data_IF_136162240924
#
_entry.id   IF_136162240924
#
_cell.length_a   1.000
_cell.length_b   1.000
_cell.length_c   1.000
_cell.angle_alpha   90.00
_cell.angle_beta   90.00
_cell.angle_gamma   90.00
#
_symmetry.space_group_name_H-M   'P 1'
#
loop_
_entity.id
_entity.type
_entity.pdbx_description
1 polymer ?
#
# COMPACT_ATOMS: atom_id res chain seq x y z
N UNK A 1 -12.58 8.34 -11.14
CA UNK A 1 -13.21 7.28 -11.29
C UNK A 1 -12.50 5.58 -10.78
N UNK A 2 -10.78 5.62 -11.39
CA UNK A 2 -10.23 4.50 -11.24
C UNK A 2 -9.98 4.36 -9.57
N UNK A 3 -9.49 5.56 -8.80
CA UNK A 3 -8.88 5.83 -7.50
C UNK A 3 -10.53 5.15 -6.39
N UNK A 4 -11.64 6.01 -7.18
CA UNK A 4 -12.82 5.23 -6.54
C UNK A 4 -13.04 3.89 -6.25
N UNK A 5 -13.23 3.16 -7.72
CA UNK A 5 -12.88 1.56 -7.62
C UNK A 5 -11.75 1.22 -6.97
N UNK A 6 -10.39 1.40 -6.86
CA UNK A 6 -9.52 0.96 -5.60
C UNK A 6 -9.75 1.47 -4.48
N UNK A 7 -10.55 2.29 -4.03
CA UNK A 7 -11.16 2.30 -2.44
C UNK A 7 -12.35 1.78 -2.43
N UNK A 8 -12.99 1.27 -2.93
CA UNK A 8 -14.00 0.49 -3.02
C UNK A 8 -13.59 -1.57 -2.30
N UNK A 9 -14.00 -1.66 -1.09
CA UNK A 9 -13.38 -3.05 -0.92
C UNK A 9 -14.54 -4.03 -1.43
N UNK A 10 -15.39 -3.64 -2.48
CA UNK A 10 -16.42 -4.68 -3.04
C UNK A 10 -16.15 -4.00 -5.18
N UNK A 11 -14.93 -3.40 -5.29
CA UNK A 11 -14.32 -3.10 -6.21
C UNK A 11 -13.79 -4.00 -7.17
N UNK A 12 -13.55 -3.85 -8.82
CA UNK A 12 -12.81 -4.90 -9.81
C UNK A 12 -11.25 -5.12 -8.96
N UNK A 13 -10.66 -4.74 -8.08
CA UNK A 13 -9.59 -4.39 -8.04
C UNK A 13 -9.14 -5.28 -6.29
N UNK A 14 -9.71 -6.63 -6.33
CA UNK A 14 -9.62 -7.10 -5.07
C UNK A 14 -9.55 -8.97 -5.55
N UNK A 15 -8.70 -9.22 -5.04
CA UNK A 15 -8.65 -10.83 -5.45
C UNK A 15 -7.91 -11.66 -3.89
N UNK A 16 -9.05 -12.23 -3.13
CA UNK A 16 -8.56 -12.97 -1.64
C UNK A 16 -7.58 -11.93 -1.11
N UNK A 17 -6.84 -12.25 -0.56
CA UNK A 17 -5.92 -10.90 -0.18
C UNK A 17 -5.32 -9.72 -1.11
N UNK A 18 -4.95 -10.21 -2.22
CA UNK A 18 -4.74 -9.14 -2.91
C UNK A 18 -5.63 -8.08 -3.04
N UNK A 19 -4.83 -6.93 -3.11
CA UNK A 19 -6.08 -5.50 -3.24
C UNK A 19 -4.55 -4.28 -3.63
N UNK A 20 -5.61 -4.02 -4.74
CA UNK A 20 -4.67 -2.45 -4.69
C UNK A 20 -4.94 -1.36 -3.67
N UNK A 21 -4.11 -0.82 -4.18
CA UNK A 21 -3.90 0.77 -3.31
C UNK A 21 -2.84 1.75 -3.84
N UNK A 22 -3.16 3.28 -3.87
CA UNK A 22 -2.94 4.19 -4.41
C UNK A 22 -2.37 5.57 -3.81
N UNK A 23 -1.00 6.15 -4.09
CA UNK A 23 -0.90 6.96 -3.21
C UNK A 23 0.21 8.22 -4.48
N UNK A 24 -0.19 9.11 -4.18
CA UNK A 24 0.89 10.78 -4.90
C UNK A 24 2.38 9.99 -5.01
N UNK A 25 3.61 10.24 -5.67
CA UNK A 25 4.75 10.29 -5.49
C UNK A 25 5.63 11.21 -4.82
N UNK A 26 5.06 12.23 -4.33
CA UNK A 26 5.61 13.36 -3.55
C UNK A 26 4.85 14.28 -2.58
N UNK A 27 4.30 13.15 -1.81
CA UNK A 27 3.40 13.16 -0.73
C UNK A 27 3.51 12.27 0.14
N UNK A 28 3.83 11.56 1.65
CA UNK A 28 3.81 10.60 2.11
C UNK A 28 2.48 10.48 2.95
N UNK A 29 1.21 9.91 1.88
CA UNK A 29 -0.55 9.68 1.83
C UNK A 29 -1.15 8.64 0.94
N UNK A 30 -2.10 8.64 1.49
CA UNK A 30 -2.65 7.71 0.10
C UNK A 30 -3.60 8.09 -0.65
N UNK A 31 -4.32 7.96 -1.63
CA UNK A 31 -4.87 8.20 -2.25
C UNK A 31 -6.09 7.51 -2.40
N UNK A 32 -6.11 5.83 -2.29
CA UNK A 32 -7.15 5.08 -2.06
C UNK A 32 -6.80 3.88 -1.65
N UNK A 33 -7.51 3.05 -0.65
CA UNK A 33 -7.29 2.26 -0.17
C UNK A 33 -8.71 1.36 0.48
N UNK A 34 -8.77 0.20 0.09
CA UNK A 34 -10.17 -0.26 0.06
C UNK A 34 -10.77 -0.51 1.60
N UNK A 35 -9.22 -1.24 2.19
CA UNK A 35 -9.74 -1.63 3.75
C UNK A 35 -8.98 -0.28 4.72
N UNK A 36 -8.52 0.66 4.40
CA UNK A 36 -8.22 1.64 5.27
C UNK A 36 -8.71 2.77 5.13
N UNK A 37 -10.02 3.42 4.58
CA UNK A 37 -10.00 4.57 4.03
C UNK A 37 -10.09 5.41 4.96
N UNK A 38 -9.90 5.41 6.33
CA UNK A 38 -9.78 6.09 7.46
C UNK A 38 -8.55 6.73 7.17
N UNK A 39 -7.36 6.46 6.30
CA UNK A 39 -6.02 7.01 5.97
C UNK A 39 -5.95 7.73 5.12
N UNK A 40 -6.73 7.57 3.93
CA UNK A 40 -6.70 8.34 2.46
C UNK A 40 -6.86 10.12 2.90
N UNK A 41 -5.77 10.21 1.82
CA UNK A 41 -5.82 12.01 2.13
C UNK A 41 -5.38 12.50 3.46
N UNK A 42 -4.74 11.74 4.40
CA UNK A 42 -3.76 12.22 5.16
C UNK A 42 -2.42 12.44 5.60
N UNK A 43 -1.76 12.79 5.90
CA UNK A 43 -0.27 13.49 6.11
C UNK A 43 -0.20 11.70 7.29
N UNK A 44 1.10 11.09 6.82
CA UNK A 44 1.46 9.68 7.08
C UNK A 44 2.67 9.43 7.13
N UNK A 45 3.44 10.86 7.56
CA UNK A 45 4.99 11.12 7.36
C UNK A 45 5.64 10.24 9.08
N UNK A 46 4.38 10.24 10.27
CA UNK A 46 4.60 9.93 11.28
C UNK A 46 4.11 8.70 11.44
N UNK A 47 3.72 7.90 10.36
CA UNK A 47 2.82 6.49 10.13
C UNK A 47 4.47 5.60 10.37
N UNK A 48 3.81 4.51 11.24
CA UNK A 48 4.62 3.53 11.46
C UNK A 48 4.06 2.21 11.56
N UNK A 49 4.53 1.13 11.10
CA UNK A 49 3.62 0.22 11.69
C UNK A 49 4.14 -0.73 13.44
N UNK A 50 4.31 -1.98 13.17
CA UNK A 50 3.95 -2.17 14.73
C UNK A 50 5.51 -2.57 14.74
N UNK A 51 6.54 -2.83 14.15
CA UNK A 51 7.89 -2.82 14.16
C UNK A 51 8.40 -1.30 14.17
N UNK A 52 7.77 0.07 14.46
CA UNK A 52 8.52 1.12 14.40
C UNK A 52 9.15 1.29 13.04
N UNK A 53 8.87 0.92 12.09
CA UNK A 53 8.92 1.33 10.23
C UNK A 53 8.34 2.21 9.79
N UNK A 54 8.83 3.17 8.89
CA UNK A 54 8.24 4.48 8.10
C UNK A 54 8.01 4.13 6.95
N UNK A 55 7.09 3.08 6.37
CA UNK A 55 7.08 2.56 5.39
C UNK A 55 6.69 3.13 3.77
N UNK A 56 5.85 3.92 4.06
CA UNK A 56 5.27 4.72 3.25
C UNK A 56 5.83 5.64 2.31
N UNK A 57 6.84 6.64 2.97
CA UNK A 57 7.62 7.10 2.58
C UNK A 57 8.88 6.56 0.88
N UNK A 58 8.40 4.96 1.50
CA UNK A 58 9.47 4.33 0.61
C UNK A 58 8.31 3.61 -0.52
N UNK A 59 7.16 3.86 -0.88
CA UNK A 59 6.67 3.80 -2.16
C UNK A 59 6.51 4.57 -3.08
N UNK A 60 6.47 6.37 -2.08
CA UNK A 60 6.75 7.30 -3.21
C UNK A 60 8.26 7.08 -3.88
N UNK A 61 9.24 6.75 -2.61
CA UNK A 61 10.31 7.18 -3.37
C UNK A 61 10.16 5.88 -4.24
N UNK A 62 10.39 4.66 -3.99
CA UNK A 62 10.66 3.36 -4.96
C UNK A 62 10.06 3.85 -6.24
N UNK A 63 8.61 4.18 -6.38
CA UNK A 63 8.30 4.22 -7.64
C UNK A 63 8.85 5.95 -8.75
N UNK A 64 9.29 7.10 -7.55
CA UNK A 64 10.47 8.20 -7.97
C UNK A 64 11.02 7.59 -8.58
N UNK A 65 12.36 7.01 -8.13
CA UNK A 65 13.54 6.79 -8.48
C UNK A 65 13.73 5.28 -9.38
N UNK A 66 13.34 4.21 -8.94
CA UNK A 66 13.29 2.69 -9.71
C UNK A 66 12.30 2.65 -10.95
N UNK A 67 11.10 3.78 -10.88
CA UNK A 67 9.75 3.21 -11.54
C UNK A 67 8.66 2.22 -10.76
N UNK A 68 9.46 1.11 -10.61
CA UNK A 68 9.03 -0.23 -9.75
C UNK A 68 9.83 -0.90 -8.70
N UNK A 69 9.51 -1.33 -7.63
CA UNK A 69 9.84 -1.96 -6.63
C UNK A 69 9.40 -2.61 -5.63
N UNK A 70 10.26 -3.73 -4.91
CA UNK A 70 9.40 -4.52 -3.82
C UNK A 70 9.39 -3.41 -2.54
N UNK A 71 8.49 -3.79 -1.47
CA UNK A 71 9.29 -3.40 -0.06
C UNK A 71 8.19 -4.29 1.53
N UNK A 72 8.40 -4.49 2.19
CA UNK A 72 8.44 -5.35 2.93
C UNK A 72 7.85 -4.22 3.88
N UNK A 73 7.24 -5.03 4.68
CA UNK A 73 6.62 -3.84 5.98
C UNK A 73 5.21 -5.03 6.79
N UNK A 74 4.54 -4.70 8.07
CA UNK A 74 3.71 -5.02 8.88
C UNK A 74 2.74 -4.63 8.82
N UNK A 75 1.44 -5.37 8.29
CA UNK A 75 0.17 -4.78 7.72
C UNK A 75 -1.02 -5.87 8.03
N UNK A 76 -2.17 -5.42 8.76
CA UNK A 76 -3.44 -6.26 9.00
C UNK A 76 -3.66 -7.09 8.02
N UNK A 77 -3.81 -8.33 7.63
CA UNK A 77 -4.85 -8.54 6.39
C UNK A 77 -6.16 -8.03 6.77
N UNK A 78 -6.88 -8.41 5.14
CA UNK A 78 -8.37 -7.85 5.37
C UNK A 78 -9.47 -8.69 6.61
N UNK A 79 -10.32 -7.75 6.91
CA UNK A 79 -10.60 -8.29 8.26
C UNK A 79 -9.63 -8.77 9.21
N UNK A 80 -8.63 -8.70 9.39
CA UNK A 80 -7.49 -9.07 10.80
C UNK A 80 -7.53 -7.33 11.32
N UNK A 81 -7.12 -7.77 13.03
CA UNK A 81 -6.74 -6.63 13.33
C UNK A 81 -4.79 -6.72 13.65
N UNK A 82 -4.63 -8.46 14.33
CA UNK A 82 -3.15 -8.24 14.10
C UNK A 82 -2.23 -8.07 12.41
N UNK A 83 -1.18 -7.43 12.81
CA UNK A 83 -0.38 -6.93 12.13
C UNK A 83 0.37 -8.60 11.28
N UNK A 84 0.30 -8.64 9.93
CA UNK A 84 1.31 -9.93 9.20
C UNK A 84 2.21 -8.63 8.60
N UNK A 85 3.47 -9.62 8.26
CA UNK A 85 4.04 -9.19 7.64
C UNK A 85 3.93 -9.54 6.22
N UNK A 86 3.77 -8.17 5.35
CA UNK A 86 3.40 -7.84 4.07
C UNK A 86 4.04 -7.59 3.08
N UNK A 87 4.77 -8.20 2.11
CA UNK A 87 5.29 -8.37 0.38
C UNK A 87 4.54 -7.31 -0.33
N UNK A 88 4.65 -6.05 -0.55
CA UNK A 88 4.23 -5.33 -1.93
C UNK A 88 5.15 -4.94 -2.74
N UNK A 89 4.54 -5.01 -3.78
CA UNK A 89 5.14 -3.98 -5.24
C UNK A 89 4.40 -2.60 -5.55
N UNK A 90 5.72 -2.02 -5.58
CA UNK A 90 4.83 -0.52 -5.52
C UNK A 90 5.24 -0.21 -7.26
N UNK A 91 4.45 0.44 -7.89
CA UNK A 91 4.60 1.06 -9.67
C UNK A 91 4.31 2.33 -9.85
N UNK A 92 5.12 3.10 -10.28
CA UNK A 92 4.91 4.36 -10.83
C UNK A 92 3.39 4.16 -11.87
N UNK A 93 2.96 5.06 -12.11
CA UNK A 93 1.85 5.46 -12.97
C UNK A 93 2.42 6.00 -14.37
N UNK A 94 2.39 5.68 -15.01
CA UNK A 94 3.60 6.54 -16.49
C UNK A 94 2.64 7.76 -16.72
N UNK A 95 3.19 8.52 -16.90
CA UNK A 95 2.42 10.28 -17.12
C UNK A 95 1.64 10.77 -15.72
N UNK A 96 1.64 10.39 -14.75
CA UNK A 96 1.18 10.92 -13.61
C UNK A 96 1.81 11.07 -11.92
N UNK A 97 1.55 11.78 -11.67
CA UNK A 97 2.14 11.98 -9.97
C UNK A 97 1.49 11.19 -9.27
N UNK A 98 1.28 9.52 -9.40
CA UNK A 98 1.17 8.56 -9.13
C UNK A 98 1.57 7.55 -8.90
N UNK A 99 1.53 6.77 -7.66
CA UNK A 99 1.88 5.24 -7.90
C UNK A 99 0.84 3.90 -7.64
N UNK A 100 0.72 3.17 -7.73
CA UNK A 100 -0.28 1.75 -7.56
C UNK A 100 0.75 0.93 -6.35
N UNK A 101 0.38 0.23 -5.47
CA UNK A 101 0.63 -0.77 -4.54
C UNK A 101 -0.42 -2.37 -4.82
N UNK A 102 0.27 -3.22 -4.79
CA UNK A 102 -0.11 -4.81 -4.75
C UNK A 102 0.64 -5.62 -4.10
N UNK A 103 0.20 -6.26 -3.31
CA UNK A 103 0.97 -7.24 -2.31
C UNK A 103 0.33 -7.97 -1.53
N UNK A 104 1.07 -9.54 -1.08
CA UNK A 104 0.66 -10.72 -0.83
C UNK A 104 1.40 -11.09 0.70
N UNK A 105 1.24 -11.82 1.23
CA UNK A 105 1.47 -12.20 2.72
C UNK A 105 1.92 -13.29 2.69
N UNK A 106 3.82 -13.34 2.50
CA UNK A 106 4.09 -14.80 2.89
C UNK A 106 3.77 -15.11 4.01
N UNK A 107 3.97 -16.76 3.72
CA UNK A 107 3.47 -17.83 4.60
C UNK A 107 4.89 -17.90 5.76
N UNK A 108 4.50 -17.63 7.06
CA UNK A 108 5.59 -17.76 7.98
C UNK A 108 6.25 -18.31 7.80
N UNK A 109 7.95 -18.06 7.64
CA UNK A 109 8.73 -18.41 7.69
C UNK A 109 9.04 -19.57 8.86
N UNK A 110 8.82 -20.58 8.64
CA UNK A 110 9.36 -22.35 9.63
C UNK A 110 10.42 -22.37 9.95
N UNK A 111 11.23 -21.97 10.90
CA UNK A 111 12.63 -22.36 11.19
C UNK A 111 12.71 -23.64 11.27
#
# INVERSE_FOLDING_TARGET
>A
KTLIAIGDPKGPFIDGELYLFAGPLDMIALSAHPYRPALVGRDLSKFKDSQMFSFIADFGKIAREDGAGWVEYMWPKPGANEPSLKRTYIMKVPGKNLYIGCGFYPAPVKE
#
